data_IF_488257582729
#
_entry.id   IF_488257582729
#
_cell.length_a   1.000
_cell.length_b   1.000
_cell.length_c   1.000
_cell.angle_alpha   90.00
_cell.angle_beta   90.00
_cell.angle_gamma   90.00
#
_symmetry.space_group_name_H-M   'P 1'
#
loop_
_entity.id
_entity.type
_entity.pdbx_description
1 polymer ?
#
# COMPACT_ATOMS: atom_id res chain seq x y z
N UNK A 1 -10.11 28.58 -34.33
CA UNK A 1 -11.10 26.91 -34.10
C UNK A 1 -10.72 25.96 -34.19
N UNK A 2 -10.81 24.89 -33.38
CA UNK A 2 -10.31 23.72 -33.83
C UNK A 2 -9.05 22.98 -33.30
N UNK A 3 -8.55 22.19 -32.17
CA UNK A 3 -9.38 21.27 -31.58
C UNK A 3 -9.09 21.14 -30.60
N UNK A 4 -9.98 20.56 -29.71
CA UNK A 4 -9.64 19.73 -28.47
C UNK A 4 -9.12 18.27 -28.42
N UNK A 5 -8.18 17.63 -27.89
CA UNK A 5 -7.81 16.40 -27.22
C UNK A 5 -7.43 16.27 -25.79
N UNK A 6 -8.59 15.49 -25.18
CA UNK A 6 -8.52 15.09 -24.06
C UNK A 6 -7.98 13.79 -24.37
N UNK A 7 -6.62 13.40 -23.64
CA UNK A 7 -6.48 12.12 -23.46
C UNK A 7 -6.67 12.04 -22.07
N UNK A 8 -7.79 11.19 -21.98
CA UNK A 8 -8.15 10.54 -20.48
C UNK A 8 -7.59 8.73 -20.77
N UNK A 9 -6.09 9.24 -19.43
CA UNK A 9 -5.19 7.60 -19.50
C UNK A 9 -5.80 6.78 -18.26
N UNK A 10 -6.42 5.97 -18.69
CA UNK A 10 -7.37 5.06 -17.73
C UNK A 10 -6.22 4.43 -17.65
N UNK A 11 -6.13 3.70 -16.62
CA UNK A 11 -4.45 3.28 -16.07
C UNK A 11 -5.35 1.81 -14.74
N UNK A 12 -6.32 0.83 -15.47
CA UNK A 12 -6.54 0.06 -14.10
C UNK A 12 -5.09 -0.54 -13.91
N UNK A 13 -5.02 -1.14 -12.58
CA UNK A 13 -3.23 -2.52 -12.55
C UNK A 13 -4.01 -2.72 -11.08
N UNK A 14 -3.97 -4.20 -11.42
CA UNK A 14 -4.54 -5.49 -10.20
C UNK A 14 -3.35 -6.21 -9.91
N UNK A 15 -2.53 -6.17 -8.69
CA UNK A 15 -1.49 -6.91 -8.55
C UNK A 15 -2.09 -7.65 -7.19
N UNK A 16 -1.84 -8.81 -7.02
CA UNK A 16 -2.72 -9.96 -5.94
C UNK A 16 -1.03 -9.95 -5.38
N UNK A 17 -1.50 -9.57 -3.97
CA UNK A 17 -0.56 -10.36 -2.93
C UNK A 17 -0.80 -11.20 -1.90
N UNK A 18 -0.32 -12.56 -2.52
CA UNK A 18 -0.95 -14.08 -1.73
C UNK A 18 0.17 -14.10 -0.67
N UNK A 19 -0.60 -13.87 0.53
CA UNK A 19 0.27 -14.89 1.77
C UNK A 19 -0.21 -16.07 2.11
N UNK A 20 1.24 -17.02 1.80
CA UNK A 20 0.94 -17.80 2.25
C UNK A 20 1.06 -18.34 3.61
N UNK A 21 0.20 -19.01 4.71
CA UNK A 21 0.49 -19.12 6.05
C UNK A 21 1.09 -20.22 5.75
N UNK A 22 2.47 -20.99 6.18
CA UNK A 22 2.79 -22.16 6.18
C UNK A 22 3.13 -22.45 7.63
N UNK A 23 1.80 -22.74 8.30
CA UNK A 23 1.65 -23.80 9.23
C UNK A 23 2.67 -25.05 9.91
N UNK A 24 3.69 -25.77 9.76
CA UNK A 24 4.35 -26.92 10.37
C UNK A 24 3.86 -26.91 11.84
N UNK A 25 3.15 -27.83 12.01
CA UNK A 25 2.86 -28.77 13.16
C UNK A 25 3.59 -30.58 12.93
N UNK A 26 5.05 -30.60 13.81
CA UNK A 26 5.19 -31.64 14.18
C UNK A 26 4.88 -32.48 14.80
N UNK A 27 3.55 -33.48 14.36
CA UNK A 27 2.68 -34.32 15.74
C UNK A 27 3.28 -35.93 15.26
N UNK A 28 4.16 -36.48 15.19
CA UNK A 28 3.96 -37.48 14.61
C UNK A 28 3.37 -39.18 16.36
N UNK A 29 2.23 -39.08 15.92
CA UNK A 29 0.99 -40.35 16.74
C UNK A 29 1.07 -41.54 15.71
N UNK A 30 0.83 -42.58 16.00
CA UNK A 30 0.77 -43.50 15.22
C UNK A 30 -0.81 -43.68 14.41
N UNK A 31 -0.70 -44.66 13.69
CA UNK A 31 -2.11 -45.55 13.45
C UNK A 31 -3.35 -45.76 13.61
N UNK A 32 -4.44 -45.74 12.45
CA UNK A 32 -5.60 -46.52 12.76
C UNK A 32 -7.02 -46.34 13.71
N UNK A 33 -8.08 -46.14 12.97
CA UNK A 33 -9.63 -46.59 12.43
C UNK A 33 -10.32 -45.52 12.17
N UNK A 34 -10.93 -45.84 11.27
CA UNK A 34 -11.85 -45.29 10.43
C UNK A 34 -13.21 -44.48 11.21
N UNK A 35 -13.66 -43.89 10.67
CA UNK A 35 -14.61 -42.36 10.97
C UNK A 35 -15.06 -41.32 9.87
N UNK A 36 -16.00 -42.21 9.00
CA UNK A 36 -17.19 -41.45 8.23
C UNK A 36 -16.88 -39.77 8.58
N UNK A 37 -16.61 -38.25 7.75
CA UNK A 37 -17.07 -37.56 7.68
C UNK A 37 -16.55 -37.30 6.47
N UNK A 38 -17.80 -36.56 5.48
CA UNK A 38 -17.70 -36.41 3.90
C UNK A 38 -16.64 -35.35 3.64
N UNK A 39 -16.03 -34.88 3.00
CA UNK A 39 -15.61 -33.59 2.66
C UNK A 39 -16.24 -32.67 2.45
N UNK A 40 -16.98 -31.88 3.62
CA UNK A 40 -17.66 -30.70 3.26
C UNK A 40 -17.07 -30.20 1.85
N UNK A 41 -17.52 -30.05 1.08
CA UNK A 41 -17.04 -29.28 -0.19
C UNK A 41 -17.43 -27.96 -0.08
N UNK A 42 -16.67 -27.32 0.80
CA UNK A 42 -16.79 -25.88 0.44
C UNK A 42 -16.64 -25.34 -0.67
N UNK A 43 -16.97 -24.85 -1.18
CA UNK A 43 -17.23 -24.16 -2.83
C UNK A 43 -15.86 -23.26 -2.41
N UNK A 44 -14.79 -22.42 -2.83
CA UNK A 44 -14.14 -21.94 -2.68
C UNK A 44 -15.09 -20.31 -2.53
N UNK A 45 -15.28 -19.81 -1.68
CA UNK A 45 -15.46 -18.39 -1.81
C UNK A 45 -15.16 -17.53 -2.56
N UNK A 46 -16.19 -16.72 -2.80
CA UNK A 46 -15.66 -15.95 -4.23
C UNK A 46 -14.55 -14.86 -3.30
N UNK A 47 -13.23 -14.79 -3.66
CA UNK A 47 -12.48 -13.38 -3.26
C UNK A 47 -13.38 -12.05 -3.69
N UNK A 48 -14.03 -11.32 -2.43
CA UNK A 48 -14.42 -9.94 -3.25
C UNK A 48 -13.91 -9.02 -3.82
N UNK A 49 -13.78 -9.14 -5.30
CA UNK A 49 -13.47 -8.55 -6.40
C UNK A 49 -12.84 -6.69 -5.23
N UNK A 50 -11.86 -6.52 -5.67
CA UNK A 50 -10.78 -5.35 -4.96
C UNK A 50 -11.38 -4.44 -5.24
N UNK A 51 -12.09 -3.89 -6.50
CA UNK A 51 -12.75 -2.87 -7.15
C UNK A 51 -14.35 -2.63 -6.04
N UNK A 52 -14.54 -3.92 -5.74
CA UNK A 52 -15.72 -4.05 -5.01
C UNK A 52 -15.76 -2.74 -3.34
N UNK A 53 -14.05 -2.95 -3.12
CA UNK A 53 -14.12 -2.09 -1.62
C UNK A 53 -14.21 -0.52 -2.10
N UNK A 54 -14.98 0.01 -0.73
CA UNK A 54 -15.41 1.26 -0.97
C UNK A 54 -13.94 1.75 -0.22
N UNK A 55 -13.17 2.26 -0.88
CA UNK A 55 -11.93 3.14 0.04
C UNK A 55 -12.10 5.17 0.11
N UNK A 56 -12.17 5.14 1.23
CA UNK A 56 -12.54 6.86 1.64
C UNK A 56 -11.22 7.44 1.89
N UNK A 57 -10.98 8.82 1.48
CA UNK A 57 -10.27 9.57 1.86
C UNK A 57 -10.10 9.97 3.20
N UNK A 58 -9.08 9.66 3.99
CA UNK A 58 -8.75 10.15 5.69
C UNK A 58 -8.06 11.52 5.34
N UNK A 59 -6.86 11.67 4.33
CA UNK A 59 -6.44 13.10 4.41
C UNK A 59 -5.35 13.10 3.67
N UNK A 60 -5.05 14.40 2.48
CA UNK A 60 -4.25 14.33 1.69
C UNK A 60 -3.94 15.96 1.48
N UNK A 61 -1.76 15.77 1.41
CA UNK A 61 -1.36 16.86 1.36
C UNK A 61 -0.31 16.78 -0.10
N UNK A 62 0.35 18.11 -0.24
CA UNK A 62 1.30 18.09 -1.21
C UNK A 62 2.55 18.40 -0.20
N UNK A 63 3.91 18.30 -0.98
CA UNK A 63 4.74 18.96 -0.09
C UNK A 63 6.05 18.92 -1.09
N UNK A 64 7.38 19.03 -0.26
CA UNK A 64 8.69 18.78 -1.20
C UNK A 64 9.78 18.01 -0.07
N UNK A 65 10.59 17.50 -1.03
CA UNK A 65 11.75 17.06 -0.49
C UNK A 65 11.49 16.32 0.99
N UNK A 66 12.17 16.47 2.15
CA UNK A 66 11.74 15.45 3.25
C UNK A 66 11.29 16.60 3.61
N UNK A 67 9.71 15.43 4.59
CA UNK A 67 8.96 15.99 5.18
C UNK A 67 7.97 14.82 6.31
N UNK A 68 7.17 15.86 7.28
CA UNK A 68 6.69 14.74 8.23
C UNK A 68 4.86 15.29 7.68
N UNK A 69 4.40 14.21 7.59
CA UNK A 69 2.60 14.58 7.53
C UNK A 69 2.10 14.85 9.01
N UNK A 70 1.18 16.02 8.57
CA UNK A 70 0.33 15.73 9.59
C UNK A 70 -0.16 14.71 10.27
N UNK A 71 -0.48 14.51 11.50
CA UNK A 71 -1.18 13.55 12.02
C UNK A 71 -2.43 13.31 11.62
N UNK A 72 -3.25 11.90 11.61
CA UNK A 72 -4.57 11.53 10.94
C UNK A 72 -4.70 10.51 12.09
N UNK A 73 -5.82 9.73 12.11
CA UNK A 73 -6.73 8.70 12.69
C UNK A 73 -7.24 7.85 11.28
N UNK A 74 -7.06 6.70 11.50
CA UNK A 74 -7.75 5.13 10.86
C UNK A 74 -8.75 4.75 11.95
N UNK A 75 -9.76 4.55 11.54
CA UNK A 75 -10.71 4.28 12.20
C UNK A 75 -11.01 2.32 11.48
N UNK A 76 -10.34 2.25 10.22
CA UNK A 76 -10.41 0.89 9.75
C UNK A 76 -9.61 0.10 9.94
N UNK A 77 -10.22 -1.51 10.11
CA UNK A 77 -8.87 -2.52 10.31
C UNK A 77 -7.82 -2.96 8.87
N UNK A 78 -8.23 -1.71 7.68
CA UNK A 78 -7.29 -1.65 6.59
C UNK A 78 -7.23 -0.57 6.17
N UNK A 79 -6.04 -0.08 5.64
CA UNK A 79 -5.89 1.11 5.33
C UNK A 79 -4.37 1.39 4.06
N UNK A 80 -4.31 2.72 3.50
CA UNK A 80 -3.60 2.49 2.65
C UNK A 80 -3.30 4.02 2.25
N UNK A 81 -1.32 4.15 2.28
CA UNK A 81 -0.81 5.54 1.45
C UNK A 81 -0.62 5.37 -0.02
N UNK A 82 -1.36 6.44 -0.61
CA UNK A 82 -1.06 5.96 -2.05
C UNK A 82 -0.59 7.28 -2.49
N UNK A 83 0.86 7.50 -3.27
CA UNK A 83 1.66 8.77 -3.37
C UNK A 83 1.33 8.76 -4.79
N UNK A 84 2.05 10.02 -5.15
CA UNK A 84 2.58 10.59 -6.93
C UNK A 84 3.75 12.07 -6.46
N UNK A 85 4.74 11.63 -6.98
CA UNK A 85 5.55 12.14 -7.13
C UNK A 85 6.04 12.66 -8.62
N UNK A 86 5.45 13.99 -9.05
CA UNK A 86 6.13 13.96 -10.31
C UNK A 86 7.35 14.06 -10.85
N UNK A 87 8.02 14.07 -12.75
CA UNK A 87 9.37 14.62 -12.31
C UNK A 87 9.26 15.84 -12.89
N UNK A 88 10.16 16.50 -11.18
CA UNK A 88 10.69 17.75 -11.63
C UNK A 88 11.93 18.01 -11.48
N UNK A 89 12.55 17.12 -12.05
CA UNK A 89 14.26 17.19 -12.33
C UNK A 89 15.17 17.70 -11.34
N UNK A 90 14.88 17.80 -9.96
CA UNK A 90 15.59 18.23 -8.72
C UNK A 90 16.27 16.89 -7.97
N UNK A 91 15.74 15.55 -8.04
CA UNK A 91 15.85 14.53 -7.45
C UNK A 91 16.88 13.43 -8.02
N UNK A 92 17.13 11.99 -6.71
CA UNK A 92 18.12 11.09 -7.15
C UNK A 92 17.08 9.88 -7.50
N UNK A 93 15.83 10.36 -7.36
CA UNK A 93 14.51 9.44 -8.05
C UNK A 93 14.19 7.99 -6.79
N UNK A 94 14.92 8.70 -5.64
CA UNK A 94 14.56 7.97 -4.21
C UNK A 94 13.00 8.25 -3.79
N UNK A 95 11.95 7.80 -3.39
CA UNK A 95 10.91 7.71 -2.51
C UNK A 95 10.53 6.76 -1.54
N UNK A 96 10.54 7.20 -0.56
CA UNK A 96 10.65 6.60 1.14
C UNK A 96 9.56 6.89 1.95
N UNK A 97 8.29 5.88 2.33
CA UNK A 97 7.02 6.59 3.38
C UNK A 97 7.51 5.25 4.35
N UNK A 98 7.83 5.98 5.36
CA UNK A 98 8.20 5.27 7.09
C UNK A 98 6.70 6.06 7.79
N UNK A 99 6.33 4.98 8.30
CA UNK A 99 4.92 4.59 9.34
C UNK A 99 5.56 4.83 10.47
N UNK A 100 4.78 6.15 11.60
CA UNK A 100 4.85 5.89 12.62
C UNK A 100 3.46 6.17 13.65
N UNK A 101 3.79 5.21 14.40
CA UNK A 101 2.59 5.27 15.34
C UNK A 101 2.43 6.77 15.87
N UNK A 102 1.46 7.51 16.28
CA UNK A 102 1.06 8.88 16.86
C UNK A 102 2.41 9.26 18.15
N UNK A 103 2.45 8.22 18.80
CA UNK A 103 3.77 8.45 19.95
C UNK A 103 5.44 8.53 19.69
N UNK A 104 5.23 8.52 18.05
CA UNK A 104 6.68 8.55 17.52
C UNK A 104 7.24 6.72 17.37
N UNK A 105 6.48 5.69 17.93
CA UNK A 105 7.23 4.08 17.60
C UNK A 105 6.62 4.11 16.20
N UNK A 106 8.03 3.69 15.74
CA UNK A 106 7.90 2.73 14.25
C UNK A 106 7.06 1.86 13.66
N UNK A 107 6.06 1.81 13.03
CA UNK A 107 5.34 0.78 13.09
C UNK A 107 5.97 0.16 11.55
N UNK A 108 5.86 0.96 10.11
CA UNK A 108 6.40 -0.27 9.23
C UNK A 108 6.96 0.46 7.87
N UNK A 109 7.70 0.43 6.65
CA UNK A 109 7.93 1.00 5.85
C UNK A 109 7.88 0.73 4.28
N UNK A 110 8.07 1.86 3.67
CA UNK A 110 8.20 1.40 2.22
C UNK A 110 9.08 2.34 1.28
N UNK A 111 10.41 1.55 0.82
CA UNK A 111 11.19 2.04 -0.05
C UNK A 111 10.79 1.53 -1.08
N UNK A 112 10.75 3.22 -2.37
CA UNK A 112 11.29 2.81 -3.88
C UNK A 112 11.99 3.78 -4.38
N UNK A 113 13.25 2.82 -4.26
CA UNK A 113 14.65 3.33 -4.32
C UNK A 113 15.69 2.84 -5.95
N UNK A 114 16.17 3.91 -6.57
CA UNK A 114 17.51 3.30 -7.41
C UNK A 114 17.99 3.27 -6.50
N UNK A 115 18.22 1.95 -5.81
CA UNK A 115 19.95 1.75 -5.10
C UNK A 115 21.24 1.67 -5.85
N UNK A 116 21.04 2.46 -6.98
CA UNK A 116 22.37 2.47 -7.84
C UNK A 116 22.66 3.92 -8.14
N UNK A 117 23.71 4.43 -7.02
CA UNK A 117 24.70 5.49 -7.45
C UNK A 117 24.90 6.03 -8.62
N UNK A 118 23.98 7.14 -8.88
CA UNK A 118 23.80 7.52 -10.69
C UNK A 118 22.63 7.17 -11.40
N UNK A 119 21.60 6.36 -10.75
CA UNK A 119 20.43 5.96 -11.68
C UNK A 119 19.78 7.23 -10.99
N UNK A 120 19.29 8.05 -12.20
CA UNK A 120 17.67 8.80 -12.05
C UNK A 120 16.41 8.12 -12.32
N UNK A 121 15.49 7.68 -11.47
CA UNK A 121 14.44 7.20 -12.29
C UNK A 121 13.65 8.44 -13.10
N UNK A 122 13.69 7.79 -14.34
CA UNK A 122 12.79 9.18 -15.57
C UNK A 122 11.27 8.61 -14.87
N UNK A 123 10.78 9.63 -15.13
CA UNK A 123 9.03 10.47 -15.19
C UNK A 123 8.61 10.06 -13.47
N UNK A 124 7.36 9.97 -13.60
CA UNK A 124 6.97 10.07 -12.42
C UNK A 124 6.75 8.63 -11.32
N UNK A 125 7.18 9.00 -9.97
CA UNK A 125 6.89 8.18 -9.32
C UNK A 125 5.84 7.76 -8.60
N UNK A 126 5.12 6.69 -8.64
CA UNK A 126 3.94 6.57 -7.95
C UNK A 126 3.67 4.86 -7.61
N UNK A 127 2.86 5.13 -6.12
CA UNK A 127 2.63 3.88 -5.22
C UNK A 127 1.87 3.50 -4.35
N UNK A 128 1.93 2.61 -3.35
CA UNK A 128 0.40 2.20 -2.78
C UNK A 128 1.29 1.56 -1.62
N UNK A 129 1.09 2.19 -0.34
CA UNK A 129 1.25 0.90 0.39
C UNK A 129 0.13 0.88 1.42
N UNK A 130 -0.35 -0.50 1.33
CA UNK A 130 -1.40 -1.45 2.35
C UNK A 130 -0.46 -1.33 3.75
N UNK A 131 -1.97 -0.88 4.60
CA UNK A 131 -1.49 -1.23 6.12
C UNK A 131 -2.72 -1.46 7.07
N UNK A 132 -2.09 -2.50 8.00
CA UNK A 132 -3.07 -2.89 8.63
C UNK A 132 -3.37 -2.20 10.23
N UNK A 133 -4.36 -2.18 10.89
CA UNK A 133 -4.61 -1.78 12.30
C UNK A 133 -5.24 -0.59 11.99
N UNK A 134 -6.33 -0.58 12.81
CA UNK A 134 -6.65 0.88 13.24
C UNK A 134 -5.41 1.58 14.21
N UNK A 135 -5.74 3.02 14.58
CA UNK A 135 -4.86 3.92 15.20
C UNK A 135 -4.89 5.01 14.88
N UNK A 136 -3.62 6.14 15.49
CA UNK A 136 -3.49 7.31 14.98
C UNK A 136 -2.00 7.47 15.04
N UNK A 137 -1.45 8.13 13.45
CA UNK A 137 -0.26 7.59 12.75
C UNK A 137 0.19 9.01 12.30
N UNK A 138 1.36 9.08 11.61
CA UNK A 138 2.30 10.19 10.85
C UNK A 138 2.61 9.66 10.36
N UNK A 139 3.19 10.14 9.02
CA UNK A 139 3.97 9.75 7.81
C UNK A 139 5.34 10.55 7.95
N UNK A 140 6.58 9.84 7.70
CA UNK A 140 7.82 10.31 7.10
C UNK A 140 8.13 9.97 5.59
N UNK A 141 8.12 11.22 5.39
CA UNK A 141 8.46 11.20 3.20
C UNK A 141 9.60 11.66 3.44
N UNK A 142 10.90 10.66 3.07
CA UNK A 142 12.10 10.70 2.17
C UNK A 142 12.01 10.65 0.67
N UNK A 143 12.48 11.98 -0.01
CA UNK A 143 12.55 11.69 -1.06
C UNK A 143 13.05 13.09 -1.10
N UNK A 144 14.03 13.53 -2.67
CA UNK A 144 14.56 15.10 -2.81
C UNK A 144 13.35 15.40 -4.13
N UNK A 145 11.43 15.30 -4.52
CA UNK A 145 11.16 15.27 -5.31
C UNK A 145 9.83 16.13 -4.99
N UNK A 146 8.90 16.86 -5.76
CA UNK A 146 7.81 17.22 -5.06
C UNK A 146 6.71 16.36 -5.26
N UNK A 147 5.99 16.31 -4.10
CA UNK A 147 4.95 15.01 -3.99
C UNK A 147 3.37 14.98 -3.55
N UNK A 148 2.74 14.70 -3.90
CA UNK A 148 1.54 14.61 -3.37
C UNK A 148 0.64 13.25 -2.55
N UNK A 149 0.47 13.08 -1.20
CA UNK A 149 0.01 12.10 -0.61
C UNK A 149 -1.18 11.76 -0.38
N UNK A 150 -2.34 11.02 -0.10
CA UNK A 150 -3.34 10.97 -0.18
C UNK A 150 -3.44 9.55 0.65
N UNK A 151 -4.02 9.28 1.64
CA UNK A 151 -4.40 8.73 3.18
C UNK A 151 -5.64 7.98 3.11
N UNK A 152 -6.08 6.61 2.43
CA UNK A 152 -7.41 6.20 2.58
C UNK A 152 -7.47 4.82 3.67
N UNK A 153 -8.94 4.97 4.24
CA UNK A 153 -9.39 3.86 5.24
C UNK A 153 -10.26 2.70 4.02
N UNK A 154 -10.36 1.41 4.43
CA UNK A 154 -11.44 0.69 3.71
C UNK A 154 -12.80 0.94 4.85
N UNK A 155 -13.67 0.92 3.99
CA UNK A 155 -15.16 0.91 4.67
C UNK A 155 -16.08 -0.14 4.04
#
# INVERSE_FOLDING_TARGET
MKSNVLIVVSAVFLAAMALAGMLVWYGTGDTKDAGSTEPSSRLPQPTPDPSTLDWVDVTAWQSSGNDESPRFHISAGTWRVMWLAPHDGVGDGSFAVDVYNSDGTYYLDLYDTADHLGLKFDGPLRGTLGIDGPGDFFLRLRTARDYEVTVQELR
#
